data_IF_672506428687
#
_entry.id   IF_672506428687
#
_cell.length_a   1.000
_cell.length_b   1.000
_cell.length_c   1.000
_cell.angle_alpha   90.00
_cell.angle_beta   90.00
_cell.angle_gamma   90.00
#
_symmetry.space_group_name_H-M   'P 1'
#
loop_
_entity.id
_entity.type
_entity.pdbx_description
1 polymer ?
#
# COMPACT_ATOMS: atom_id res chain seq x y z
N UNK A 1 8.97 -7.79 -26.56
CA UNK A 1 8.49 -7.84 -25.48
C UNK A 1 8.47 -9.46 -25.03
N UNK A 2 8.35 -9.21 -23.85
CA UNK A 2 8.21 -10.71 -23.10
C UNK A 2 6.60 -10.72 -22.67
N UNK A 3 6.09 -11.70 -22.82
CA UNK A 3 4.90 -12.14 -22.23
C UNK A 3 4.53 -13.51 -21.52
N UNK A 4 3.58 -12.92 -20.34
CA UNK A 4 3.97 -14.35 -19.16
C UNK A 4 3.54 -15.52 -19.89
N UNK A 5 2.44 -15.68 -20.79
CA UNK A 5 1.83 -16.73 -21.44
C UNK A 5 2.64 -16.97 -22.97
N UNK A 6 2.74 -18.56 -23.32
CA UNK A 6 3.53 -18.64 -24.62
C UNK A 6 2.25 -19.03 -25.67
N UNK A 7 1.25 -19.36 -25.07
CA UNK A 7 -0.20 -19.28 -25.60
C UNK A 7 -0.74 -17.92 -26.65
N UNK A 8 -0.42 -18.52 -27.82
CA UNK A 8 -1.59 -17.42 -29.00
C UNK A 8 -2.85 -16.72 -28.31
N UNK A 9 -3.21 -15.43 -28.11
CA UNK A 9 -4.80 -15.51 -27.45
C UNK A 9 -5.63 -15.73 -28.81
N UNK A 10 -5.35 -14.96 -30.15
CA UNK A 10 -6.28 -14.89 -31.43
C UNK A 10 -5.76 -16.43 -31.96
N UNK A 11 -4.87 -17.53 -31.57
CA UNK A 11 -5.46 -18.80 -32.22
C UNK A 11 -6.77 -19.57 -31.88
N UNK A 12 -7.32 -20.47 -32.95
CA UNK A 12 -8.30 -21.27 -33.01
C UNK A 12 -7.53 -22.45 -32.41
N UNK A 13 -7.35 -23.10 -31.62
CA UNK A 13 -6.70 -23.85 -30.98
C UNK A 13 -7.93 -25.69 -31.43
N UNK A 14 -7.34 -26.49 -32.18
CA UNK A 14 -7.97 -27.69 -32.71
C UNK A 14 -8.45 -28.29 -31.21
N UNK A 15 -7.74 -28.58 -30.07
CA UNK A 15 -7.78 -29.09 -29.17
C UNK A 15 -7.62 -27.64 -28.31
N UNK A 16 -8.20 -27.65 -27.01
CA UNK A 16 -8.04 -26.32 -26.36
C UNK A 16 -6.58 -26.66 -25.46
N UNK A 17 -6.28 -25.77 -25.53
CA UNK A 17 -4.63 -25.33 -24.77
C UNK A 17 -5.05 -25.75 -23.53
N UNK A 18 -3.89 -26.73 -22.13
CA UNK A 18 -4.12 -27.35 -20.82
C UNK A 18 -2.91 -26.39 -20.00
N UNK A 19 -3.34 -25.49 -18.77
CA UNK A 19 -2.01 -25.26 -18.38
C UNK A 19 -0.93 -25.40 -18.03
N UNK A 20 -0.38 -27.22 -18.76
CA UNK A 20 0.29 -27.97 -18.83
C UNK A 20 1.39 -27.28 -19.86
N UNK A 21 0.47 -26.49 -20.81
CA UNK A 21 1.15 -26.65 -22.21
C UNK A 21 1.61 -24.70 -22.29
N UNK A 22 1.60 -23.92 -21.33
CA UNK A 22 2.01 -22.44 -21.11
C UNK A 22 3.62 -22.51 -20.58
N UNK A 23 4.01 -21.67 -20.61
CA UNK A 23 5.48 -21.49 -20.16
C UNK A 23 5.60 -22.21 -19.07
N UNK A 24 5.46 -21.48 -17.98
CA UNK A 24 5.07 -21.80 -16.62
C UNK A 24 4.73 -23.15 -16.49
N UNK A 25 4.17 -24.05 -17.09
CA UNK A 25 3.38 -25.24 -17.10
C UNK A 25 1.59 -24.65 -16.27
N UNK A 26 1.54 -23.87 -15.85
CA UNK A 26 0.54 -23.16 -14.99
C UNK A 26 -0.19 -21.89 -15.39
N UNK A 27 -1.22 -21.26 -15.59
CA UNK A 27 -1.58 -19.82 -15.50
C UNK A 27 -0.62 -19.54 -14.27
N UNK A 28 -0.09 -17.80 -14.48
CA UNK A 28 1.06 -17.05 -14.69
C UNK A 28 0.80 -15.88 -14.51
N UNK A 29 0.54 -14.91 -13.54
CA UNK A 29 0.23 -13.66 -13.57
C UNK A 29 1.17 -12.90 -13.11
N UNK A 30 1.31 -11.24 -13.37
CA UNK A 30 1.93 -10.11 -12.97
C UNK A 30 1.63 -10.06 -11.56
N UNK A 31 2.71 -10.09 -10.58
CA UNK A 31 2.39 -9.87 -9.11
C UNK A 31 1.88 -8.17 -8.59
N UNK A 32 0.82 -8.24 -7.81
CA UNK A 32 0.38 -6.93 -6.87
C UNK A 32 0.68 -6.43 -6.21
N UNK A 33 2.12 -7.11 -5.24
CA UNK A 33 2.60 -6.93 -4.55
C UNK A 33 3.77 -8.04 -4.42
N UNK A 34 5.02 -7.75 -3.63
CA UNK A 34 5.64 -9.22 -3.14
C UNK A 34 5.86 -9.46 -1.56
N UNK A 35 4.12 -8.93 -1.19
CA UNK A 35 4.38 -9.45 0.56
C UNK A 35 4.69 -10.77 0.62
N UNK A 36 3.42 -11.33 0.54
CA UNK A 36 3.20 -12.86 0.59
C UNK A 36 4.79 -13.83 0.41
N UNK A 37 5.76 -13.68 -0.29
CA UNK A 37 6.71 -14.25 -0.71
C UNK A 37 7.45 -13.70 0.37
N UNK A 38 7.72 -11.70 0.71
CA UNK A 38 8.46 -11.28 1.76
C UNK A 38 8.52 -11.24 3.56
N UNK A 39 7.06 -11.89 3.51
CA UNK A 39 6.98 -12.85 4.96
C UNK A 39 7.69 -14.29 5.24
N UNK A 40 7.99 -14.70 3.90
CA UNK A 40 8.91 -16.35 3.79
C UNK A 40 10.62 -15.91 4.23
N UNK A 41 10.53 -14.58 3.72
CA UNK A 41 12.18 -14.32 4.08
C UNK A 41 12.48 -13.26 5.32
N UNK A 42 11.09 -12.78 5.90
CA UNK A 42 11.30 -12.12 7.21
C UNK A 42 11.53 -13.25 8.46
N UNK A 43 10.83 -14.46 8.14
CA UNK A 43 10.69 -15.23 8.96
C UNK A 43 12.11 -16.06 8.86
N UNK A 44 12.96 -16.03 7.94
CA UNK A 44 14.23 -16.53 8.10
C UNK A 44 15.62 -15.55 8.04
N UNK A 45 15.29 -14.32 8.05
CA UNK A 45 16.53 -13.09 7.94
C UNK A 45 15.98 -11.96 8.81
N UNK A 46 14.34 -11.73 9.70
CA UNK A 46 14.27 -10.85 10.72
C UNK A 46 13.52 -10.09 10.14
N UNK A 47 14.69 -9.32 9.20
CA UNK A 47 14.55 -7.85 8.46
C UNK A 47 14.45 -7.89 7.13
N UNK A 48 13.76 -7.47 6.18
CA UNK A 48 13.61 -7.82 4.82
C UNK A 48 12.90 -6.37 4.18
N UNK A 49 13.13 -6.30 2.80
CA UNK A 49 12.34 -5.30 1.86
C UNK A 49 12.41 -5.57 0.57
N UNK A 50 11.50 -5.38 0.09
CA UNK A 50 11.55 -5.76 -1.78
C UNK A 50 11.81 -4.15 -2.12
N UNK A 51 12.20 -4.44 -3.31
CA UNK A 51 11.94 -2.96 -3.86
C UNK A 51 11.95 -3.38 -5.63
N UNK A 52 10.74 -3.70 -6.30
CA UNK A 52 10.25 -4.03 -7.54
C UNK A 52 9.08 -3.32 -8.10
N UNK A 53 9.35 -3.76 -8.96
CA UNK A 53 7.66 -3.32 -10.00
C UNK A 53 6.44 -3.99 -9.53
N UNK A 54 5.39 -3.81 -9.33
CA UNK A 54 4.04 -4.02 -9.09
C UNK A 54 3.16 -3.47 -10.09
N UNK A 55 2.09 -4.31 -10.44
CA UNK A 55 0.93 -3.80 -11.53
C UNK A 55 -0.57 -4.35 -10.82
N UNK A 56 -1.56 -3.14 -11.29
CA UNK A 56 -2.53 -3.65 -11.45
C UNK A 56 -3.62 -3.21 -12.43
N UNK A 57 -4.60 -3.82 -12.38
CA UNK A 57 -5.68 -4.00 -13.94
C UNK A 57 -6.29 -3.17 -13.66
N UNK A 58 -7.02 -2.46 -12.31
CA UNK A 58 -7.88 -1.78 -13.05
C UNK A 58 -8.34 -0.58 -13.76
N UNK A 59 -9.73 -0.47 -14.20
CA UNK A 59 -9.84 0.41 -15.42
C UNK A 59 -10.08 1.67 -14.75
N UNK A 60 -9.08 2.09 -14.42
CA UNK A 60 -8.94 3.84 -13.12
C UNK A 60 -8.01 4.53 -14.05
N UNK A 61 -8.72 6.07 -14.71
CA UNK A 61 -8.12 6.80 -14.89
C UNK A 61 -8.26 8.01 -14.69
N UNK A 62 -7.33 8.07 -13.27
CA UNK A 62 -7.38 9.12 -12.52
C UNK A 62 -5.52 9.65 -12.52
N UNK A 63 -5.15 11.04 -11.98
CA UNK A 63 -3.97 11.53 -11.89
C UNK A 63 -3.53 10.59 -10.92
N UNK A 64 -3.69 9.54 -9.89
CA UNK A 64 -2.74 8.92 -8.90
C UNK A 64 -2.91 7.42 -9.19
N UNK A 65 -3.21 6.95 -10.33
CA UNK A 65 -3.51 5.67 -10.75
C UNK A 65 -2.67 5.23 -11.56
N UNK A 66 -1.49 4.55 -11.82
CA UNK A 66 -0.91 3.37 -12.47
C UNK A 66 -1.28 2.10 -12.80
N UNK A 67 -0.81 1.71 -13.99
CA UNK A 67 -0.92 0.19 -14.07
C UNK A 67 0.22 -0.63 -13.73
N UNK A 68 1.67 0.26 -13.97
CA UNK A 68 2.56 -0.43 -13.48
C UNK A 68 3.20 0.71 -12.59
N UNK A 69 4.02 0.08 -11.46
CA UNK A 69 4.55 1.44 -10.34
C UNK A 69 5.18 0.36 -9.60
N UNK A 70 6.09 1.29 -8.94
CA UNK A 70 7.29 0.97 -8.09
C UNK A 70 6.68 0.75 -6.60
N UNK A 71 6.90 -0.77 -5.37
CA UNK A 71 6.23 -0.81 -4.09
C UNK A 71 7.53 -0.79 -3.56
N UNK A 72 8.35 -0.38 -2.47
CA UNK A 72 9.19 -0.63 -1.53
C UNK A 72 8.26 -1.34 -0.64
N UNK A 73 8.35 -2.53 -0.28
CA UNK A 73 8.18 -3.70 1.08
C UNK A 73 8.66 -4.18 2.05
N UNK A 74 9.01 -3.50 3.12
CA UNK A 74 9.45 -3.96 4.58
C UNK A 74 8.82 -5.04 5.07
N UNK A 75 8.97 -5.92 5.80
CA UNK A 75 8.51 -6.97 6.53
C UNK A 75 9.47 -7.52 7.67
N UNK A 76 9.07 -7.66 8.77
CA UNK A 76 9.67 -7.46 9.99
C UNK A 76 9.07 -8.12 11.22
N UNK A 77 9.82 -9.80 11.21
CA UNK A 77 9.39 -10.37 11.91
C UNK A 77 9.78 -9.99 13.79
N UNK A 78 8.82 -10.47 14.75
CA UNK A 78 8.92 -9.69 15.96
C UNK A 78 8.58 -8.26 16.18
N UNK A 79 7.84 -8.13 15.22
CA UNK A 79 7.02 -7.02 14.74
C UNK A 79 5.23 -6.82 14.91
N UNK A 80 5.15 -5.73 15.97
CA UNK A 80 3.42 -5.76 15.93
C UNK A 80 3.39 -4.32 15.09
N UNK A 81 1.60 -3.96 15.16
CA UNK A 81 1.43 -2.99 14.38
C UNK A 81 1.52 -1.79 14.84
N UNK A 82 2.26 -1.64 16.41
CA UNK A 82 3.04 -0.26 16.62
C UNK A 82 4.08 -0.12 16.21
N UNK A 83 4.96 -1.49 16.23
CA UNK A 83 6.52 -0.73 15.67
C UNK A 83 6.20 -0.94 14.23
N UNK A 84 5.16 -1.34 13.61
CA UNK A 84 5.27 -1.00 12.18
C UNK A 84 4.99 0.69 11.70
N UNK A 85 4.37 1.01 12.68
CA UNK A 85 3.71 2.51 12.30
C UNK A 85 5.00 3.32 12.93
N UNK A 86 5.94 2.87 14.04
CA UNK A 86 7.00 3.57 13.97
C UNK A 86 7.98 3.32 13.22
N UNK A 87 7.82 2.51 12.56
CA UNK A 87 9.07 2.20 11.30
C UNK A 87 8.19 3.17 9.99
N UNK A 88 6.98 3.47 9.71
CA UNK A 88 6.39 3.69 8.78
C UNK A 88 6.79 5.24 8.80
N UNK A 89 6.24 5.76 9.80
CA UNK A 89 6.71 7.28 10.33
C UNK A 89 8.01 7.68 9.93
N UNK A 90 9.31 6.62 10.52
CA UNK A 90 10.38 7.08 10.62
C UNK A 90 10.97 7.34 9.22
N UNK A 91 10.40 6.38 8.64
CA UNK A 91 10.75 6.02 7.34
C UNK A 91 11.03 7.18 6.40
N UNK A 92 9.18 7.56 6.57
CA UNK A 92 9.27 8.87 6.03
C UNK A 92 9.87 10.17 5.72
N UNK A 93 9.77 10.22 7.42
CA UNK A 93 10.64 11.35 7.65
C UNK A 93 12.32 11.19 7.70
N UNK A 94 12.90 10.01 7.13
CA UNK A 94 14.19 10.04 7.03
C UNK A 94 14.30 10.37 5.47
N UNK A 95 13.81 9.92 4.54
CA UNK A 95 13.30 9.84 3.51
C UNK A 95 13.36 11.83 2.90
N UNK A 96 12.63 12.65 3.32
CA UNK A 96 11.90 13.59 3.10
C UNK A 96 13.76 14.66 3.80
N UNK A 97 14.10 14.60 5.07
CA UNK A 97 14.81 14.75 4.90
C UNK A 97 16.40 14.57 4.32
N UNK A 98 16.66 13.58 3.69
CA UNK A 98 18.01 13.12 2.91
C UNK A 98 17.37 13.49 1.46
N UNK A 99 16.06 13.76 1.30
CA UNK A 99 15.90 14.66 0.14
C UNK A 99 16.34 16.11 0.57
N UNK A 100 15.75 16.38 1.46
CA UNK A 100 16.19 18.25 1.50
C UNK A 100 17.76 18.11 2.01
N UNK A 101 18.22 17.51 2.37
CA UNK A 101 19.99 17.66 2.82
C UNK A 101 20.54 17.26 1.28
N UNK A 102 20.10 16.38 0.42
CA UNK A 102 20.80 16.35 -1.41
C UNK A 102 19.92 16.49 -2.30
N UNK A 103 18.96 17.29 -2.53
CA UNK A 103 18.67 17.72 -3.23
C UNK A 103 17.87 19.21 -3.81
N UNK A 104 18.49 20.04 -3.24
CA UNK A 104 17.90 21.26 -2.66
C UNK A 104 18.10 21.84 -3.73
N UNK A 105 18.86 22.11 -4.33
CA UNK A 105 18.64 22.94 -5.58
C UNK A 105 17.35 22.68 -6.44
N UNK A 106 16.82 21.10 -6.49
CA UNK A 106 15.96 20.61 -7.12
C UNK A 106 14.47 20.43 -6.32
N UNK A 107 14.68 20.84 -5.29
CA UNK A 107 13.12 21.38 -4.41
C UNK A 107 13.15 22.56 -4.09
N UNK A 108 14.03 23.41 -4.21
CA UNK A 108 13.79 24.99 -4.53
C UNK A 108 13.22 25.44 -6.17
N UNK A 109 14.23 24.52 -7.51
CA UNK A 109 12.88 24.30 -8.31
C UNK A 109 11.75 24.36 -8.43
N UNK A 110 11.26 23.50 -7.44
CA UNK A 110 10.00 22.57 -7.56
C UNK A 110 9.13 23.42 -6.48
N UNK A 111 9.24 24.33 -5.54
CA UNK A 111 8.95 24.55 -5.02
C UNK A 111 8.37 26.04 -5.56
N UNK A 112 9.79 26.67 -6.44
CA UNK A 112 9.25 28.22 -7.23
C UNK A 112 8.25 27.60 -8.19
N UNK A 113 8.01 26.99 -8.94
CA UNK A 113 7.23 26.32 -10.13
C UNK A 113 6.81 25.56 -10.39
N UNK A 114 6.46 24.66 -9.27
CA UNK A 114 5.12 23.50 -9.19
C UNK A 114 4.36 23.32 -8.32
N UNK A 115 5.17 23.91 -7.21
CA UNK A 115 3.67 23.89 -5.71
C UNK A 115 4.96 24.53 -4.75
N UNK A 116 4.21 25.99 -4.63
CA UNK A 116 4.46 27.03 -3.66
C UNK A 116 4.63 26.60 -2.16
N UNK A 117 5.68 26.26 -1.36
CA UNK A 117 6.10 25.94 -0.02
C UNK A 117 5.83 24.88 -0.11
N UNK A 118 6.02 24.08 -0.89
CA UNK A 118 6.75 22.82 -0.91
C UNK A 118 7.86 22.52 0.17
N UNK A 119 9.06 22.96 0.05
CA UNK A 119 9.90 23.63 0.70
C UNK A 119 9.65 23.30 2.29
N UNK A 120 8.56 24.66 2.77
CA UNK A 120 8.34 24.27 4.51
C UNK A 120 7.22 23.13 4.56
N UNK A 121 6.50 22.69 3.61
CA UNK A 121 5.47 21.36 3.84
C UNK A 121 6.46 20.65 4.07
N UNK A 122 7.59 20.12 3.10
CA UNK A 122 8.15 18.72 3.34
C UNK A 122 9.31 19.20 5.06
N UNK A 123 9.59 20.26 5.23
CA UNK A 123 10.42 20.43 6.32
C UNK A 123 9.11 20.10 7.74
N UNK A 124 8.15 20.85 7.65
CA UNK A 124 6.96 20.51 8.32
C UNK A 124 6.70 18.88 8.96
N UNK A 125 6.85 18.56 7.98
CA UNK A 125 6.50 16.67 7.80
C UNK A 125 7.69 16.16 8.51
N UNK A 126 8.92 16.44 8.04
CA UNK A 126 10.17 15.99 8.18
C UNK A 126 10.28 16.01 9.78
N UNK A 127 9.76 16.93 10.55
CA UNK A 127 10.34 17.38 12.00
C UNK A 127 8.62 17.12 13.14
N UNK A 128 7.77 17.09 12.35
CA UNK A 128 6.03 17.18 13.03
C UNK A 128 5.87 15.68 13.11
N UNK A 129 5.51 15.29 14.88
CA UNK A 129 5.31 14.39 15.63
C UNK A 129 3.75 13.83 14.46
N UNK A 130 3.36 12.55 13.92
CA UNK A 130 2.64 12.30 13.29
C UNK A 130 1.23 11.86 14.47
N UNK A 131 0.05 12.05 13.76
CA UNK A 131 -1.06 11.64 14.93
C UNK A 131 -1.40 10.18 14.09
N UNK A 132 -1.96 9.66 15.37
CA UNK A 132 -2.13 8.39 15.57
C UNK A 132 -4.04 7.92 15.88
N UNK A 133 -4.54 7.82 14.90
CA UNK A 133 -6.05 7.61 15.78
C UNK A 133 -6.95 6.42 14.59
N UNK A 134 -7.81 6.23 15.77
CA UNK A 134 -8.69 4.52 15.13
C UNK A 134 -9.43 4.77 13.89
N UNK A 135 -9.59 4.24 13.21
CA UNK A 135 -10.80 4.06 11.93
C UNK A 135 -12.04 4.49 12.14
N UNK A 136 -12.67 3.93 13.63
CA UNK A 136 -13.49 4.83 14.39
C UNK A 136 -13.58 6.14 14.55
N UNK A 137 -12.30 6.70 15.10
CA UNK A 137 -12.24 7.54 15.42
C UNK A 137 -12.07 8.94 13.89
N UNK A 138 -11.34 8.30 13.18
CA UNK A 138 -11.49 8.87 11.83
C UNK A 138 -13.28 9.22 11.32
N UNK A 139 -13.86 8.36 11.69
CA UNK A 139 -15.41 8.12 10.56
C UNK A 139 -15.91 9.41 11.76
N UNK A 140 -15.95 9.11 13.00
CA UNK A 140 -16.57 9.92 13.73
C UNK A 140 -16.09 11.26 13.37
N UNK A 141 -14.82 11.92 13.30
CA UNK A 141 -14.26 13.53 13.35
C UNK A 141 -15.21 13.73 11.83
N UNK A 142 -14.99 12.74 10.58
CA UNK A 142 -15.95 13.13 9.47
C UNK A 142 -16.78 13.32 9.38
N UNK A 143 -17.95 12.73 10.04
CA UNK A 143 -19.33 13.03 10.08
C UNK A 143 -19.95 14.23 10.79
N UNK A 144 -19.19 14.24 11.98
CA UNK A 144 -19.02 15.28 12.88
C UNK A 144 -18.25 17.23 12.10
N UNK A 145 -17.68 16.66 11.29
CA UNK A 145 -16.98 17.86 10.46
C UNK A 145 -18.33 19.16 10.14
N UNK A 146 -19.49 18.64 10.10
CA UNK A 146 -20.12 19.53 9.44
C UNK A 146 -19.84 19.97 7.38
N UNK A 147 -18.49 19.17 7.15
CA UNK A 147 -18.46 19.32 5.29
C UNK A 147 -18.84 18.65 4.95
N UNK A 148 -19.63 18.82 3.71
CA UNK A 148 -19.93 18.24 2.42
C UNK A 148 -19.29 17.40 1.96
N UNK A 149 -19.21 15.79 1.70
CA UNK A 149 -17.97 15.17 0.69
C UNK A 149 -19.00 14.70 -0.59
N UNK A 150 -18.15 14.25 -1.36
CA UNK A 150 -18.66 13.46 -2.70
C UNK A 150 -19.04 12.07 -2.46
N UNK A 151 -18.55 11.42 -1.54
CA UNK A 151 -18.15 10.08 -0.66
C UNK A 151 -18.72 10.37 0.05
N UNK A 152 -19.81 9.42 0.36
CA UNK A 152 -20.57 8.91 1.87
C UNK A 152 -19.79 8.52 3.09
N UNK A 153 -19.78 9.00 3.95
CA UNK A 153 -18.74 9.01 5.20
C UNK A 153 -19.42 7.43 6.25
N UNK A 154 -19.58 6.04 6.39
CA UNK A 154 -20.12 5.03 7.12
C UNK A 154 -18.99 4.54 7.51
N UNK A 155 -19.56 3.95 8.68
CA UNK A 155 -18.76 2.48 9.34
C UNK A 155 -18.78 1.36 8.23
N UNK A 156 -17.72 0.75 8.11
CA UNK A 156 -17.77 0.06 7.02
C UNK A 156 -16.99 0.22 5.38
N UNK A 157 -17.02 1.51 5.43
CA UNK A 157 -16.02 1.91 4.27
C UNK A 157 -15.23 1.97 4.29
N UNK A 158 -14.23 2.00 3.24
CA UNK A 158 -13.22 2.94 2.96
C UNK A 158 -13.22 4.10 2.72
N UNK A 159 -12.40 4.74 3.17
CA UNK A 159 -11.89 6.48 2.92
C UNK A 159 -11.33 6.55 1.82
N UNK A 160 -12.01 7.53 0.97
CA UNK A 160 -12.07 8.20 0.13
C UNK A 160 -10.69 9.29 0.25
N UNK A 161 -10.05 9.99 -1.09
CA UNK A 161 -9.17 10.64 -0.76
C UNK A 161 -9.06 12.03 -0.41
N UNK A 162 -10.69 12.71 -0.79
CA UNK A 162 -11.02 13.58 0.29
C UNK A 162 -11.39 13.46 1.21
N UNK A 163 -11.53 12.34 2.35
CA UNK A 163 -11.75 12.34 3.39
C UNK A 163 -10.52 12.01 4.18
N UNK A 164 -9.46 11.48 3.51
CA UNK A 164 -7.64 11.35 3.56
C UNK A 164 -7.16 12.72 3.93
N UNK A 165 -7.15 13.74 3.02
CA UNK A 165 -7.01 14.73 2.79
C UNK A 165 -7.70 15.87 3.81
N UNK A 166 -9.02 15.61 4.18
CA UNK A 166 -9.54 16.54 5.00
C UNK A 166 -8.77 16.06 6.58
N UNK A 167 -8.88 15.11 7.01
CA UNK A 167 -8.01 14.50 8.23
C UNK A 167 -6.53 15.25 7.94
N UNK A 168 -5.96 15.00 7.43
CA UNK A 168 -4.33 15.04 7.29
C UNK A 168 -4.32 17.04 7.03
N UNK A 169 -4.61 17.47 5.41
CA UNK A 169 -4.84 18.76 5.54
C UNK A 169 -5.36 19.68 6.55
N UNK A 170 -6.77 19.41 6.91
CA UNK A 170 -7.58 20.42 7.65
C UNK A 170 -7.61 20.19 9.54
N UNK A 171 -8.22 18.85 9.38
CA UNK A 171 -8.66 18.62 10.52
C UNK A 171 -7.47 18.66 11.84
N UNK A 172 -5.52 17.61 11.54
CA UNK A 172 -4.79 17.59 12.25
C UNK A 172 -3.65 18.46 11.75
N UNK A 173 -3.35 18.80 10.46
CA UNK A 173 -2.23 19.81 9.46
C UNK A 173 -1.11 18.93 9.68
N UNK A 174 -1.07 17.92 9.73
CA UNK A 174 -0.01 17.09 9.96
C UNK A 174 0.14 15.44 9.77
N UNK A 175 0.71 14.76 8.83
CA UNK A 175 1.14 13.44 8.58
C UNK A 175 -0.04 12.38 9.99
N UNK A 176 -1.10 11.42 9.40
CA UNK A 176 -2.18 11.00 9.94
C UNK A 176 -1.75 9.55 9.99
N UNK A 177 -1.47 8.80 10.67
CA UNK A 177 -1.60 7.49 10.99
C UNK A 177 -3.04 6.86 11.34
N UNK A 178 -4.39 6.45 10.15
CA UNK A 178 -5.37 5.64 10.20
C UNK A 178 -5.03 3.93 10.81
N UNK A 179 -5.07 3.73 11.54
CA UNK A 179 -5.44 2.15 12.34
C UNK A 179 -6.33 1.35 12.50
N UNK A 180 -6.79 -0.03 12.84
CA UNK A 180 -8.01 -0.78 13.07
C UNK A 180 -8.83 -0.50 11.86
N UNK A 181 -9.01 -0.85 10.84
CA UNK A 181 -9.96 -1.02 10.02
C UNK A 181 -10.85 -2.36 10.45
N UNK A 182 -11.94 -1.98 9.82
CA UNK A 182 -13.07 -3.23 9.55
C UNK A 182 -12.45 -4.24 8.55
N UNK A 183 -12.69 -5.44 9.12
CA UNK A 183 -11.97 -6.32 8.45
C UNK A 183 -12.80 -7.09 7.40
N UNK A 184 -14.22 -6.64 7.27
CA UNK A 184 -14.51 -6.82 5.96
C UNK A 184 -14.38 -6.11 4.66
N UNK A 185 -13.26 -5.13 4.89
CA UNK A 185 -12.99 -4.64 3.80
C UNK A 185 -11.24 -4.23 3.53
N UNK A 186 -10.42 -4.75 4.39
CA UNK A 186 -9.30 -5.33 4.45
C UNK A 186 -9.03 -6.53 3.98
N UNK A 187 -7.96 -7.09 3.80
CA UNK A 187 -7.32 -8.44 3.20
C UNK A 187 -7.25 -9.39 4.10
N UNK A 188 -7.33 -11.21 3.27
CA UNK A 188 -7.26 -11.86 4.37
C UNK A 188 -6.07 -12.13 5.49
N UNK A 189 -5.04 -11.57 5.36
CA UNK A 189 -3.68 -11.89 5.94
C UNK A 189 -3.46 -11.01 6.81
N UNK A 190 -4.49 -9.87 7.29
CA UNK A 190 -4.32 -9.13 8.26
C UNK A 190 -4.45 -9.47 9.76
N UNK A 191 -3.76 -9.45 10.51
CA UNK A 191 -4.27 -9.72 12.05
C UNK A 191 -5.42 -9.46 12.19
N UNK A 192 -6.33 -10.37 13.27
CA UNK A 192 -7.71 -10.14 13.62
C UNK A 192 -7.31 -9.64 15.17
N UNK A 193 -8.27 -8.32 15.04
CA UNK A 193 -7.49 -7.84 16.97
C UNK A 193 -8.55 -8.53 17.56
N UNK A 194 -8.60 -8.25 19.15
CA UNK A 194 -9.47 -8.89 20.04
C UNK A 194 -10.64 -8.41 19.86
N UNK A 195 -11.48 -7.46 19.58
CA UNK A 195 -12.84 -7.45 19.35
C UNK A 195 -13.37 -7.86 18.20
N UNK A 196 -12.85 -8.72 17.80
CA UNK A 196 -13.49 -9.44 16.41
C UNK A 196 -13.89 -8.86 14.79
N UNK A 197 -14.05 -7.25 15.28
CA UNK A 197 -14.54 -6.67 14.21
C UNK A 197 -13.85 -6.25 13.07
N UNK A 198 -11.81 -5.76 13.61
CA UNK A 198 -11.59 -5.31 13.33
C UNK A 198 -9.77 -6.13 12.67
N UNK A 199 -9.00 -5.30 12.07
CA UNK A 199 -7.75 -6.09 11.77
C UNK A 199 -6.62 -5.02 12.12
N UNK A 200 -5.67 -5.53 12.40
CA UNK A 200 -4.33 -4.64 12.86
C UNK A 200 -3.80 -4.15 11.70
N UNK A 201 -4.52 -3.15 11.20
CA UNK A 201 -4.32 -2.61 9.80
C UNK A 201 -3.81 -0.77 9.67
N UNK A 202 -3.20 -0.38 9.30
CA UNK A 202 -2.28 0.83 9.05
C UNK A 202 -2.38 1.19 7.96
N UNK A 203 -2.93 2.66 7.45
CA UNK A 203 -2.91 4.04 6.22
C UNK A 203 -2.18 5.14 6.69
N UNK A 204 -0.94 5.63 6.46
CA UNK A 204 -0.22 6.47 6.75
C UNK A 204 -1.00 7.60 5.46
N UNK A 205 -1.71 8.68 6.06
CA UNK A 205 -1.78 9.90 4.96
C UNK A 205 -1.17 11.23 5.75
N UNK A 206 -0.42 11.75 4.69
CA UNK A 206 -0.05 13.00 3.87
C UNK A 206 -0.46 13.58 3.60
N UNK A 207 -0.60 15.07 4.04
CA UNK A 207 -0.87 16.44 3.61
C UNK A 207 -0.48 16.49 2.23
N UNK A 208 -1.46 16.75 1.01
CA UNK A 208 -1.61 16.99 -0.15
C UNK A 208 -1.77 15.51 -1.09
N UNK A 209 -1.27 14.42 -0.93
CA UNK A 209 -1.63 13.60 -1.87
C UNK A 209 -2.10 12.11 -0.45
N UNK A 210 -2.57 12.29 0.43
CA UNK A 210 -3.62 11.56 0.88
C UNK A 210 -2.60 9.82 1.41
N UNK A 211 -2.72 8.39 1.29
CA UNK A 211 -2.56 7.54 1.65
C UNK A 211 -1.09 7.04 0.71
N UNK A 212 0.21 7.06 1.60
CA UNK A 212 1.67 6.87 0.84
C UNK A 212 1.77 5.81 1.16
N UNK A 213 1.68 5.36 2.17
CA UNK A 213 2.28 4.05 2.90
C UNK A 213 0.40 2.81 3.34
N UNK A 214 0.29 1.67 2.95
CA UNK A 214 -0.68 0.59 3.76
C UNK A 214 0.06 -0.03 4.14
N UNK A 215 0.14 -0.62 5.35
CA UNK A 215 0.36 -1.89 5.98
C UNK A 215 -0.40 -2.11 7.22
N UNK A 216 -0.09 -3.61 7.90
CA UNK A 216 -0.35 -4.38 8.83
C UNK A 216 0.25 -4.82 9.38
N UNK A 217 -0.23 -4.93 11.01
CA UNK A 217 0.48 -6.77 11.07
C UNK A 217 -0.05 -7.96 10.77
N UNK A 218 0.51 -9.13 10.26
CA UNK A 218 0.21 -9.90 9.74
C UNK A 218 -0.52 -11.02 10.56
N UNK A 219 -1.82 -11.80 10.27
CA UNK A 219 -2.47 -13.25 10.83
C UNK A 219 -1.30 -13.99 11.26
N UNK A 220 -0.60 -14.02 12.15
CA UNK A 220 0.34 -15.36 12.63
C UNK A 220 -0.38 -16.53 13.50
N UNK A 221 -1.46 -16.50 13.47
CA UNK A 221 -2.39 -17.44 14.43
C UNK A 221 -3.04 -18.35 13.34
N UNK A 222 -2.56 -19.84 12.79
CA UNK A 222 -2.67 -20.33 11.99
C UNK A 222 -4.28 -20.70 11.91
N UNK A 223 -5.21 -21.30 13.25
CA UNK A 223 -6.84 -21.22 13.25
C UNK A 223 -7.59 -20.07 12.63
N UNK A 224 -6.74 -19.36 12.37
CA UNK A 224 -7.44 -17.59 12.54
C UNK A 224 -7.23 -17.32 11.16
N UNK A 225 -5.93 -17.39 10.45
CA UNK A 225 -5.66 -17.60 9.04
C UNK A 225 -6.57 -18.31 8.12
N UNK A 226 -6.52 -19.71 8.43
CA UNK A 226 -7.26 -20.42 7.99
C UNK A 226 -8.71 -20.20 7.62
N UNK A 227 -9.33 -19.96 9.04
CA UNK A 227 -10.85 -19.05 9.49
C UNK A 227 -10.91 -17.80 8.28
N UNK A 228 -9.96 -17.09 7.89
CA UNK A 228 -9.75 -15.74 7.18
C UNK A 228 -9.86 -15.94 5.71
N UNK A 229 -9.02 -17.24 5.55
CA UNK A 229 -8.92 -17.85 3.62
C UNK A 229 -10.30 -18.47 3.44
N UNK A 230 -10.92 -18.95 4.17
CA UNK A 230 -12.83 -19.47 4.25
C UNK A 230 -13.25 -18.70 4.12
N UNK A 231 -13.13 -17.30 4.75
CA UNK A 231 -13.80 -15.96 4.42
C UNK A 231 -13.68 -15.43 3.07
N UNK A 232 -12.62 -15.08 2.75
CA UNK A 232 -12.04 -14.70 1.31
C UNK A 232 -12.45 -15.44 0.44
N UNK A 233 -13.12 -17.12 0.57
CA UNK A 233 -12.93 -17.88 -0.76
C UNK A 233 -11.75 -18.19 -1.56
N UNK A 234 -10.67 -18.18 -1.04
CA UNK A 234 -9.66 -18.55 -1.08
C UNK A 234 -9.45 -20.05 -1.00
N UNK A 235 -8.77 -20.84 -1.96
CA UNK A 235 -8.34 -21.96 -1.84
C UNK A 235 -7.33 -22.51 -0.98
N UNK A 236 -7.71 -22.89 0.25
CA UNK A 236 -6.12 -23.13 1.41
C UNK A 236 -4.90 -24.29 0.40
N UNK A 237 -4.84 -25.10 -0.59
CA UNK A 237 -4.38 -25.59 -1.75
C UNK A 237 -3.21 -25.02 -2.05
N UNK A 238 -4.08 -23.24 -2.64
CA UNK A 238 -3.31 -22.77 -3.30
C UNK A 238 -2.11 -22.22 -2.36
N UNK A 239 -2.82 -21.57 -1.11
CA UNK A 239 -1.78 -21.17 -0.24
C UNK A 239 -1.17 -22.14 1.04
N UNK A 240 -0.76 -23.20 0.32
CA UNK A 240 -0.18 -24.01 1.49
C UNK A 240 1.19 -23.37 2.24
N UNK A 241 1.87 -23.15 1.27
CA UNK A 241 3.36 -22.77 1.59
C UNK A 241 3.19 -21.60 2.47
N UNK A 242 2.38 -20.44 2.28
CA UNK A 242 1.89 -19.22 3.14
C UNK A 242 1.37 -20.09 4.57
N UNK A 243 0.51 -20.63 4.15
CA UNK A 243 -0.19 -21.16 5.84
C UNK A 243 0.99 -22.20 6.71
N UNK A 244 2.12 -22.67 5.94
CA UNK A 244 3.03 -23.18 6.68
C UNK A 244 4.08 -22.27 7.42
N UNK A 245 3.95 -20.96 6.93
CA UNK A 245 4.55 -20.06 7.80
C UNK A 245 4.12 -20.09 9.56
N UNK A 246 2.92 -20.90 9.71
CA UNK A 246 2.32 -20.73 10.96
C UNK A 246 2.35 -21.53 11.09
N UNK A 247 2.38 -22.84 10.49
CA UNK A 247 2.67 -24.19 11.60
C UNK A 247 4.21 -24.21 12.25
N UNK A 248 5.23 -24.16 11.69
CA UNK A 248 6.65 -24.22 12.25
C UNK A 248 7.38 -22.54 12.34
N UNK A 249 7.20 -22.87 13.73
CA UNK A 249 8.09 -21.77 14.52
C UNK A 249 7.60 -19.80 14.13
N UNK A 250 6.39 -19.81 13.80
CA UNK A 250 5.17 -18.42 14.05
C UNK A 250 5.91 -17.87 14.72
N UNK A 251 5.68 -16.23 14.46
CA UNK A 251 6.18 -14.97 15.14
C UNK A 251 5.07 -14.31 14.78
N UNK A 252 4.91 -12.84 15.53
CA UNK A 252 4.22 -11.85 15.49
C UNK A 252 5.32 -11.07 14.21
N UNK A 253 4.48 -10.83 13.27
CA UNK A 253 5.23 -10.25 12.58
C UNK A 253 4.38 -8.79 11.51
N UNK A 254 5.16 -7.58 10.45
CA UNK A 254 4.26 -6.90 10.39
C UNK A 254 5.19 -5.99 9.10
N UNK A 255 4.64 -5.63 8.21
CA UNK A 255 4.71 -4.72 7.31
C UNK A 255 3.96 -3.77 6.63
N UNK A 256 4.72 -3.27 5.83
CA UNK A 256 4.07 -2.17 4.83
C UNK A 256 4.18 -1.56 3.44
N UNK A 257 3.48 -1.60 2.86
CA UNK A 257 3.91 -1.28 1.12
C UNK A 257 3.96 0.24 1.24
N UNK A 258 5.07 0.92 0.66
CA UNK A 258 4.82 2.18 0.04
C UNK A 258 4.95 2.35 -1.23
N UNK A 259 3.98 3.10 -2.32
CA UNK A 259 3.91 3.18 -3.35
C UNK A 259 5.32 4.53 -3.71
N UNK A 260 6.09 4.10 -4.58
CA UNK A 260 7.75 5.28 -4.96
C UNK A 260 7.00 6.13 -5.33
N UNK A 261 6.38 5.80 -6.44
CA UNK A 261 5.75 7.09 -7.37
C UNK A 261 4.73 8.21 -6.32
N UNK A 262 4.07 7.72 -5.55
CA UNK A 262 3.30 8.50 -4.59
C UNK A 262 4.30 9.48 -3.52
N UNK A 263 5.51 8.85 -3.40
CA UNK A 263 6.38 9.46 -2.34
C UNK A 263 7.13 10.09 -3.52
N UNK A 264 7.93 10.45 -4.51
CA UNK A 264 8.08 11.19 -5.32
C UNK A 264 7.14 12.42 -5.78
N UNK A 265 6.07 12.12 -6.10
CA UNK A 265 4.68 13.06 -5.62
C UNK A 265 4.56 13.72 -4.48
N UNK A 266 5.29 13.36 -3.69
CA UNK A 266 5.00 14.04 -2.03
C UNK A 266 6.41 14.86 -2.38
N UNK A 267 7.70 14.44 -2.54
CA UNK A 267 8.76 15.52 -2.65
C UNK A 267 9.01 16.41 -3.70
N UNK A 268 8.48 15.81 -4.82
CA UNK A 268 8.94 17.09 -5.96
C UNK A 268 7.11 18.40 -6.05
N UNK A 269 6.46 17.73 -5.23
CA UNK A 269 4.84 18.53 -5.48
C UNK A 269 3.98 18.08 -6.94
N UNK A 270 4.70 17.25 -7.72
CA UNK A 270 4.11 16.92 -9.08
C UNK A 270 2.37 16.27 -8.69
N UNK A 271 1.40 16.96 -9.28
CA UNK A 271 0.48 16.23 -8.97
C UNK A 271 -0.21 14.51 -9.47
N UNK A 272 0.52 14.08 -10.95
CA UNK A 272 -0.04 13.32 -11.41
C UNK A 272 1.00 12.57 -11.58
N UNK A 273 0.57 11.41 -10.78
CA UNK A 273 1.58 10.21 -11.29
C UNK A 273 2.56 9.70 -12.54
N UNK A 274 1.90 10.31 -13.80
CA UNK A 274 2.59 9.96 -14.54
C UNK A 274 3.89 10.81 -14.78
N UNK A 275 3.83 11.86 -13.73
CA UNK A 275 5.09 12.65 -14.21
C UNK A 275 6.05 12.77 -13.41
N UNK A 276 5.59 11.75 -12.71
CA UNK A 276 7.05 11.28 -11.68
C UNK A 276 7.58 9.92 -12.32
N UNK A 277 7.17 9.22 -12.69
CA UNK A 277 7.30 7.68 -13.66
C UNK A 277 8.11 8.53 -14.92
N UNK A 278 8.94 7.86 -15.86
CA UNK A 278 9.87 7.94 -16.96
C UNK A 278 8.48 7.80 -18.14
N UNK A 279 7.74 6.46 -18.01
CA UNK A 279 6.87 6.08 -18.88
C UNK A 279 6.12 5.65 -18.28
N UNK A 280 5.07 6.37 -18.09
CA UNK A 280 3.46 5.16 -17.18
C UNK A 280 2.77 5.00 -17.89
N UNK A 281 2.47 3.61 -17.58
CA UNK A 281 1.64 2.60 -17.97
C UNK A 281 0.10 3.00 -17.41
N UNK A 282 -0.79 3.31 -18.30
CA UNK A 282 -1.98 3.36 -17.88
C UNK A 282 -3.35 2.76 -18.37
N UNK A 283 -4.78 2.64 -18.27
CA UNK A 283 -5.59 2.23 -19.23
C UNK A 283 -5.59 2.60 -20.64
N UNK A 284 -5.47 2.14 -21.57
CA UNK A 284 -5.26 2.22 -22.88
C UNK A 284 -4.02 3.50 -23.21
N UNK A 285 -2.89 2.83 -22.44
CA UNK A 285 -1.94 3.30 -22.93
C UNK A 285 -0.47 2.70 -22.35
N UNK A 286 0.21 1.79 -23.06
CA UNK A 286 1.56 1.09 -23.10
C UNK A 286 3.07 1.87 -24.02
N UNK A 287 2.68 2.84 -24.79
CA UNK A 287 3.97 3.69 -25.29
C UNK A 287 4.97 4.19 -24.30
N UNK A 288 5.96 4.84 -24.84
CA UNK A 288 6.83 5.64 -24.18
C UNK A 288 6.48 7.00 -23.60
#
# INVERSE_FOLDING_TARGET
MFRVTTLDPCATYATPPKPEDDFFGRPSFLTVSGQLEGEIFATALSRIYTFGPTFRAENSHTARHASEFWMIEPEMAFCDLKGDMDLAEAFIQYLIKDALGHCADEIAFFDRFVDKGLTQRLESIASSPFKRISYAEAIRILQTSGKTFEFPVAMGQNLQSEHERFLSEEVFKCPVTVHDYPRTIKPFYMRRNDDGETVSAMDLLVPGIGEVIGGSQREERLAVLEQSLAEHSLDPATYWWYVDLRRYGSVPHAGFGLGFERLLMLITGVPNIRDVIPFARTPGSADF
#
